data_IF_838611749020
#
_entry.id   IF_838611749020
#
_cell.length_a   1.000
_cell.length_b   1.000
_cell.length_c   1.000
_cell.angle_alpha   90.00
_cell.angle_beta   90.00
_cell.angle_gamma   90.00
#
_symmetry.space_group_name_H-M   'P 1'
#
loop_
_entity.id
_entity.type
_entity.pdbx_description
1 polymer ?
#
# COMPACT_ATOMS: atom_id res chain seq x y z
N UNK A 1 -25.55 -25.83 -24.49
CA UNK A 1 -25.33 -24.93 -22.93
C UNK A 1 -23.56 -25.15 -22.80
N UNK A 2 -22.79 -23.82 -23.18
CA UNK A 2 -21.70 -24.16 -23.74
C UNK A 2 -20.71 -23.34 -22.58
N UNK A 3 -20.25 -24.16 -21.86
CA UNK A 3 -19.57 -24.01 -20.78
C UNK A 3 -17.69 -22.87 -21.40
N UNK A 4 -17.81 -21.50 -21.34
CA UNK A 4 -16.52 -20.82 -21.74
C UNK A 4 -15.32 -21.48 -20.53
N UNK A 5 -14.66 -22.29 -20.83
CA UNK A 5 -13.32 -22.18 -20.01
C UNK A 5 -12.80 -20.57 -19.72
N UNK A 6 -12.77 -20.10 -18.82
CA UNK A 6 -11.98 -18.82 -18.51
C UNK A 6 -10.26 -19.33 -18.51
N UNK A 7 -9.56 -19.69 -19.34
CA UNK A 7 -7.92 -20.10 -18.96
C UNK A 7 -7.97 -18.93 -18.08
N UNK A 8 -7.65 -19.53 -16.17
CA UNK A 8 -6.51 -19.55 -15.51
C UNK A 8 -5.52 -19.85 -16.09
N UNK A 9 -4.67 -19.14 -16.33
CA UNK A 9 -3.18 -18.86 -15.97
C UNK A 9 -2.60 -18.89 -14.53
N UNK A 10 -2.57 -19.80 -14.15
CA UNK A 10 -1.37 -19.78 -12.63
C UNK A 10 -0.32 -19.39 -13.50
N UNK A 11 -0.04 -18.94 -13.25
CA UNK A 11 1.50 -18.00 -13.63
C UNK A 11 2.51 -18.28 -13.05
N UNK A 12 3.51 -19.17 -13.02
CA UNK A 12 4.56 -19.70 -12.30
C UNK A 12 5.98 -18.35 -12.54
N UNK A 13 5.94 -17.57 -13.13
CA UNK A 13 6.40 -16.47 -13.35
C UNK A 13 5.17 -15.14 -14.19
N UNK A 14 5.25 -14.03 -13.08
CA UNK A 14 3.98 -13.00 -13.25
C UNK A 14 5.07 -12.17 -14.27
N UNK A 15 4.32 -11.79 -15.25
CA UNK A 15 5.05 -10.73 -16.12
C UNK A 15 5.74 -9.48 -14.71
N UNK A 16 7.08 -9.04 -15.19
CA UNK A 16 7.46 -7.85 -14.62
C UNK A 16 6.65 -6.51 -15.07
N UNK A 17 6.76 -6.25 -16.00
CA UNK A 17 5.43 -5.15 -16.59
C UNK A 17 4.58 -5.89 -17.55
N UNK A 18 3.16 -4.94 -17.47
CA UNK A 18 2.01 -5.34 -18.13
C UNK A 18 1.68 -4.36 -18.85
N UNK A 19 1.00 -4.40 -19.95
CA UNK A 19 -0.11 -3.45 -20.71
C UNK A 19 -1.80 -3.44 -20.09
N UNK A 20 -2.04 -2.80 -19.23
CA UNK A 20 -3.53 -2.92 -18.73
C UNK A 20 -4.47 -2.46 -19.62
N UNK A 21 -4.06 -1.83 -20.98
CA UNK A 21 -5.31 -1.65 -21.71
C UNK A 21 -5.55 -3.08 -22.59
N UNK A 22 -4.28 -3.34 -23.30
CA UNK A 22 -4.15 -5.05 -24.26
C UNK A 22 -5.00 -5.66 -23.27
N UNK A 23 -4.66 -5.84 -22.00
CA UNK A 23 -5.10 -6.83 -20.99
C UNK A 23 -6.46 -6.88 -21.06
N UNK A 24 -7.49 -5.55 -20.37
CA UNK A 24 -8.66 -5.55 -20.39
C UNK A 24 -9.15 -5.78 -21.61
N UNK A 25 -8.97 -5.67 -23.05
CA UNK A 25 -9.52 -5.92 -24.37
C UNK A 25 -9.09 -7.27 -24.20
N UNK A 26 -8.12 -7.92 -23.94
CA UNK A 26 -8.23 -9.61 -23.62
C UNK A 26 -9.27 -10.37 -22.77
N UNK A 27 -9.57 -9.56 -21.89
CA UNK A 27 -10.30 -9.82 -20.50
C UNK A 27 -9.79 -10.80 -19.47
N UNK A 28 -8.48 -10.66 -19.66
CA UNK A 28 -7.21 -11.23 -18.94
C UNK A 28 -7.21 -11.31 -17.42
N UNK A 29 -7.47 -12.34 -16.72
CA UNK A 29 -6.84 -12.53 -15.27
C UNK A 29 -5.71 -13.32 -14.41
N UNK A 30 -4.77 -12.23 -13.66
CA UNK A 30 -4.14 -13.20 -13.38
C UNK A 30 -4.47 -13.18 -11.67
N UNK A 31 -3.49 -14.47 -11.08
CA UNK A 31 -3.82 -14.75 -9.44
C UNK A 31 -2.63 -15.60 -9.45
N UNK A 32 -2.12 -15.16 -7.95
CA UNK A 32 -0.60 -15.64 -7.69
C UNK A 32 -0.56 -14.90 -6.63
N UNK A 33 0.79 -15.32 -6.28
CA UNK A 33 1.30 -14.51 -5.07
C UNK A 33 3.32 -14.40 -5.00
N UNK A 34 3.39 -13.27 -4.46
CA UNK A 34 4.60 -12.48 -4.55
C UNK A 34 5.16 -12.51 -3.21
N UNK A 35 6.11 -12.62 -3.04
CA UNK A 35 6.80 -11.97 -2.00
C UNK A 35 7.30 -10.49 -1.25
N UNK A 36 6.93 -10.44 0.24
CA UNK A 36 6.71 -8.78 0.23
C UNK A 36 8.45 -8.06 0.10
N UNK A 37 9.30 -9.49 -0.26
CA UNK A 37 10.47 -8.71 -0.05
C UNK A 37 11.01 -8.27 -1.60
N UNK A 38 9.80 -8.46 -2.76
CA UNK A 38 9.54 -7.93 -4.48
C UNK A 38 8.95 -6.40 -4.14
N UNK A 39 8.68 -6.16 -3.46
CA UNK A 39 7.50 -4.82 -3.04
C UNK A 39 8.40 -3.78 -2.28
N UNK A 40 9.83 -2.86 -3.23
CA UNK A 40 10.59 -2.30 -2.79
C UNK A 40 10.15 -0.97 -2.00
N UNK A 41 9.15 -0.42 -2.18
CA UNK A 41 8.55 0.58 -1.52
C UNK A 41 7.15 0.61 -0.42
N UNK A 42 7.08 -0.82 0.14
CA UNK A 42 6.53 -1.21 1.04
C UNK A 42 7.46 -1.90 1.96
N UNK A 43 8.54 -2.28 1.77
CA UNK A 43 9.79 -2.85 2.56
C UNK A 43 10.18 -1.41 3.48
N UNK A 44 9.68 -0.16 2.83
CA UNK A 44 10.14 1.02 3.80
C UNK A 44 10.02 1.29 5.25
N UNK A 45 8.03 0.35 5.22
CA UNK A 45 7.26 0.81 5.95
C UNK A 45 7.29 -0.63 7.30
N UNK A 46 7.87 -1.73 6.78
CA UNK A 46 7.46 -2.74 7.20
C UNK A 46 8.73 -2.72 8.47
N UNK A 47 8.62 -3.52 9.42
CA UNK A 47 9.92 -4.22 9.83
C UNK A 47 10.58 -5.66 9.62
N UNK A 48 9.60 -6.25 8.92
CA UNK A 48 10.17 -7.49 8.79
C UNK A 48 9.29 -7.71 7.06
N UNK A 49 10.12 -7.81 5.97
CA UNK A 49 9.31 -8.24 4.67
C UNK A 49 9.54 -9.48 4.47
N UNK A 50 9.61 -10.26 5.63
CA UNK A 50 9.05 -11.72 5.24
C UNK A 50 7.61 -12.35 4.96
N UNK A 51 7.60 -12.57 3.86
CA UNK A 51 5.81 -13.29 3.52
C UNK A 51 5.18 -13.01 2.18
N UNK A 52 4.50 -13.35 2.25
CA UNK A 52 3.27 -13.42 0.55
C UNK A 52 2.79 -12.34 0.58
N UNK A 53 2.40 -11.82 -0.09
CA UNK A 53 1.11 -10.90 -0.87
C UNK A 53 0.31 -11.99 -2.04
N UNK A 54 -0.98 -12.47 -1.82
CA UNK A 54 -1.51 -12.83 -2.39
C UNK A 54 -2.58 -11.92 -3.08
N UNK A 55 -3.04 -12.73 -4.47
CA UNK A 55 -3.75 -11.42 -5.28
C UNK A 55 -4.60 -12.35 -6.37
N UNK A 56 -5.97 -11.47 -7.14
CA UNK A 56 -6.36 -12.29 -8.01
C UNK A 56 -6.71 -10.64 -8.48
N UNK A 57 -6.20 -10.62 -9.65
CA UNK A 57 -6.40 -9.21 -10.71
C UNK A 57 -7.28 -9.18 -11.74
N UNK A 58 -8.55 -8.84 -12.18
CA UNK A 58 -8.91 -9.29 -13.34
C UNK A 58 -8.80 -7.74 -14.29
N UNK A 59 -8.17 -7.86 -15.63
CA UNK A 59 -8.23 -6.85 -16.62
C UNK A 59 -9.86 -6.83 -17.37
N UNK A 60 -10.44 -6.19 -17.29
CA UNK A 60 -11.79 -6.18 -18.49
C UNK A 60 -12.22 -4.58 -18.42
N UNK A 61 -13.48 -4.14 -19.08
CA UNK A 61 -13.97 -2.97 -19.76
C UNK A 61 -15.37 -3.10 -19.14
N UNK A 62 -16.17 -1.91 -18.58
CA UNK A 62 -17.07 -1.44 -18.11
C UNK A 62 -17.58 -0.26 -19.01
N UNK A 63 -18.58 -0.38 -19.85
CA UNK A 63 -18.88 0.94 -20.85
C UNK A 63 -17.34 1.32 -21.79
N UNK A 64 -16.79 1.79 -21.34
CA UNK A 64 -15.74 2.81 -22.01
C UNK A 64 -14.61 2.37 -21.20
N UNK A 65 -14.33 2.50 -19.71
CA UNK A 65 -13.43 2.47 -18.99
C UNK A 65 -12.93 1.11 -18.94
N UNK A 66 -11.23 1.00 -19.08
CA UNK A 66 -10.74 -0.19 -19.11
C UNK A 66 -10.36 -0.49 -17.50
N UNK A 67 -10.76 -1.62 -16.80
CA UNK A 67 -10.88 -1.60 -15.75
C UNK A 67 -9.89 -2.73 -15.08
N UNK A 68 -9.34 -2.39 -14.00
CA UNK A 68 -8.47 -3.61 -13.16
C UNK A 68 -9.35 -4.42 -11.29
N UNK A 69 -9.96 -4.66 -11.57
CA UNK A 69 -10.86 -5.31 -10.70
C UNK A 69 -10.16 -6.87 -10.09
N UNK A 70 -10.37 -6.77 -8.00
CA UNK A 70 -9.92 -8.09 -7.82
C UNK A 70 -9.80 -7.62 -6.17
N UNK A 71 -8.81 -8.80 -5.63
CA UNK A 71 -8.03 -8.32 -4.33
C UNK A 71 -6.81 -8.50 -4.45
N UNK A 72 -6.53 -7.74 -3.12
CA UNK A 72 -4.87 -8.32 -2.67
C UNK A 72 -5.00 -8.33 -0.95
N UNK A 73 -4.37 -9.32 -0.51
CA UNK A 73 -3.99 -10.03 0.84
C UNK A 73 -2.61 -9.85 1.35
N UNK A 74 -2.44 -9.54 2.08
CA UNK A 74 -1.20 -9.70 3.04
C UNK A 74 -1.22 -9.55 4.25
N UNK A 75 -0.17 -10.47 5.17
CA UNK A 75 0.43 -10.00 6.56
C UNK A 75 1.87 -9.22 6.51
N UNK A 76 1.03 -8.16 7.36
CA UNK A 76 2.30 -6.83 6.65
C UNK A 76 2.69 -7.03 8.73
N UNK A 77 3.94 -6.84 9.03
CA UNK A 77 4.84 -6.25 10.35
C UNK A 77 5.10 -5.27 10.41
N UNK A 78 4.49 -4.45 11.16
CA UNK A 78 4.36 -2.86 11.04
C UNK A 78 5.04 -2.65 12.72
N UNK A 79 5.79 -1.60 12.90
CA UNK A 79 5.87 -1.02 14.30
C UNK A 79 4.62 -0.01 14.52
N UNK A 80 4.62 -0.25 15.79
CA UNK A 80 3.16 0.14 16.94
C UNK A 80 3.42 1.60 17.03
N UNK A 81 2.65 2.46 16.84
CA UNK A 81 3.52 4.01 17.18
C UNK A 81 3.13 4.23 18.43
N UNK A 82 2.82 3.53 19.15
CA UNK A 82 2.11 3.69 21.09
C UNK A 82 3.42 2.99 22.09
N UNK A 83 3.49 1.74 21.46
CA UNK A 83 4.86 1.01 22.15
C UNK A 83 6.28 0.79 21.16
N UNK A 84 6.08 1.34 20.36
CA UNK A 84 7.49 0.84 19.19
C UNK A 84 7.25 -0.61 19.21
N UNK A 85 6.47 -1.69 19.42
CA UNK A 85 6.87 -3.09 19.15
C UNK A 85 6.22 -3.48 18.12
N UNK A 86 6.75 -4.68 16.99
CA UNK A 86 6.08 -5.21 16.66
C UNK A 86 4.60 -5.58 16.35
N UNK A 87 3.86 -4.90 15.15
CA UNK A 87 2.25 -5.75 15.59
C UNK A 87 2.20 -6.61 14.04
N UNK A 88 1.75 -7.48 14.13
CA UNK A 88 0.98 -8.01 12.78
C UNK A 88 -0.53 -7.62 12.43
N UNK A 89 -0.50 -7.06 10.80
CA UNK A 89 -1.58 -6.08 10.45
C UNK A 89 -2.03 -7.10 9.27
N UNK A 90 -3.14 -7.76 9.27
CA UNK A 90 -3.49 -8.25 7.68
C UNK A 90 -4.21 -7.24 6.91
N UNK A 91 -4.54 -7.33 5.88
CA UNK A 91 -4.10 -6.28 4.84
C UNK A 91 -5.24 -7.66 3.95
N UNK A 92 -6.86 -7.07 3.51
CA UNK A 92 -7.63 -7.28 2.67
C UNK A 92 -8.10 -6.12 2.24
N UNK A 93 -7.29 -5.87 0.83
CA UNK A 93 -7.81 -4.57 0.03
C UNK A 93 -8.63 -5.37 -1.44
N UNK A 94 -10.12 -4.65 -1.63
CA UNK A 94 -10.43 -5.17 -2.72
C UNK A 94 -10.13 -3.49 -4.12
N UNK A 95 -9.66 -4.09 -4.90
CA UNK A 95 -9.36 -3.19 -6.01
C UNK A 95 -10.00 -3.29 -7.04
N UNK A 96 -10.39 -1.82 -7.06
CA UNK A 96 -11.15 -1.54 -8.20
C UNK A 96 -10.57 -0.23 -8.68
N UNK A 97 -9.77 -0.55 -9.62
CA UNK A 97 -8.95 1.18 -10.76
C UNK A 97 -9.59 1.15 -11.81
N UNK A 98 -9.55 2.40 -12.44
CA UNK A 98 -9.97 2.39 -13.78
C UNK A 98 -8.99 3.15 -14.53
N UNK A 99 -8.59 2.83 -15.32
CA UNK A 99 -6.77 2.86 -15.90
C UNK A 99 -7.54 4.51 -17.07
N UNK A 100 -6.89 5.31 -16.96
CA UNK A 100 -6.89 6.71 -17.42
C UNK A 100 -5.69 7.47 -17.69
N UNK A 101 -5.52 8.23 -18.34
CA UNK A 101 -4.14 8.60 -19.50
C UNK A 101 -3.95 10.37 -18.91
N UNK A 102 -4.36 10.74 -18.38
CA UNK A 102 -4.44 12.06 -17.52
C UNK A 102 -5.44 12.21 -16.09
N UNK A 103 -4.84 13.43 -15.36
CA UNK A 103 -5.69 13.66 -14.57
C UNK A 103 -6.64 14.35 -14.69
N UNK A 104 -6.81 14.63 -15.98
CA UNK A 104 -8.51 15.44 -16.30
C UNK A 104 -9.22 14.08 -16.23
N UNK A 105 -8.93 12.98 -16.92
CA UNK A 105 -9.54 12.17 -17.07
C UNK A 105 -9.55 11.02 -15.79
N UNK A 106 -9.50 11.23 -14.81
CA UNK A 106 -9.09 10.71 -14.00
C UNK A 106 -10.22 11.58 -12.52
N UNK A 107 -10.22 12.93 -12.54
CA UNK A 107 -11.49 13.87 -12.00
C UNK A 107 -13.06 13.30 -13.06
N UNK A 108 -12.97 12.90 -13.56
CA UNK A 108 -14.23 12.49 -14.39
C UNK A 108 -14.70 11.50 -14.12
N UNK A 109 -14.23 10.77 -13.13
CA UNK A 109 -14.60 8.97 -12.55
C UNK A 109 -15.38 8.59 -12.18
N UNK A 110 -16.08 8.11 -11.52
CA UNK A 110 -17.26 7.79 -11.09
C UNK A 110 -16.65 7.55 -9.29
N UNK A 111 -16.99 8.08 -8.01
CA UNK A 111 -16.42 7.71 -6.69
C UNK A 111 -16.39 6.31 -6.64
N UNK A 112 -17.06 5.56 -7.08
CA UNK A 112 -16.96 3.97 -6.72
C UNK A 112 -15.43 3.20 -7.72
N UNK A 113 -14.66 3.90 -8.40
CA UNK A 113 -13.15 3.21 -8.43
C UNK A 113 -12.16 4.65 -8.21
N UNK A 114 -10.84 4.42 -8.35
CA UNK A 114 -9.85 4.90 -7.85
C UNK A 114 -9.39 4.61 -9.89
N UNK A 115 -8.34 5.98 -9.45
CA UNK A 115 -7.42 5.94 -11.12
C UNK A 115 -6.72 5.58 -10.95
N UNK A 116 -5.75 4.77 -12.07
CA UNK A 116 -4.76 3.84 -12.26
C UNK A 116 -4.25 5.09 -13.25
N UNK A 117 -3.38 5.57 -12.84
CA UNK A 117 -2.95 6.55 -13.74
C UNK A 117 -1.83 6.04 -14.60
N UNK A 118 -1.63 6.02 -15.96
CA UNK A 118 -0.78 5.43 -16.80
C UNK A 118 0.26 6.30 -17.62
N UNK A 119 1.46 6.41 -17.17
CA UNK A 119 1.76 7.57 -17.70
C UNK A 119 2.66 6.75 -18.96
N UNK A 120 3.62 5.87 -18.95
CA UNK A 120 3.75 4.70 -20.17
C UNK A 120 2.70 3.58 -20.62
N UNK A 121 2.89 3.02 -21.46
CA UNK A 121 2.05 2.01 -22.05
C UNK A 121 2.11 0.70 -21.67
N UNK A 122 2.99 0.72 -20.21
CA UNK A 122 2.88 -0.49 -19.38
C UNK A 122 3.31 0.20 -18.34
N UNK A 123 2.69 -0.86 -16.56
CA UNK A 123 2.97 -0.37 -15.85
C UNK A 123 3.54 -2.07 -14.87
N UNK A 124 4.19 -1.45 -13.92
CA UNK A 124 4.97 -2.64 -13.02
C UNK A 124 3.60 -3.66 -12.50
N UNK A 125 2.78 -4.37 -12.73
CA UNK A 125 2.06 -5.72 -11.71
C UNK A 125 2.67 -5.17 -10.18
N UNK A 126 3.57 -5.34 -9.67
CA UNK A 126 4.35 -5.41 -8.43
C UNK A 126 3.79 -3.85 -7.86
N UNK A 127 3.71 -2.88 -8.35
CA UNK A 127 3.76 -1.59 -7.80
C UNK A 127 2.32 -1.25 -8.22
N UNK A 128 1.24 -1.96 -8.88
CA UNK A 128 -0.03 -2.11 -8.24
C UNK A 128 -0.43 -2.83 -7.34
N UNK A 129 0.13 -3.83 -6.95
CA UNK A 129 0.16 -4.40 -5.59
C UNK A 129 0.26 -3.68 -4.20
N UNK A 130 1.92 -3.09 -4.46
CA UNK A 130 2.29 -2.19 -3.12
C UNK A 130 0.99 -0.91 -3.31
N UNK A 131 0.92 -0.07 -3.95
CA UNK A 131 0.12 1.13 -4.10
C UNK A 131 -0.86 0.15 -2.78
N UNK A 132 -1.86 -0.99 -3.83
CA UNK A 132 -3.10 -1.07 -3.04
C UNK A 132 -2.57 -1.46 -1.04
N UNK A 133 -1.67 -2.03 -1.20
CA UNK A 133 -1.06 -2.57 0.30
C UNK A 133 -0.70 -1.17 0.84
N UNK A 134 -0.09 -0.19 0.55
CA UNK A 134 0.74 1.02 0.96
C UNK A 134 -0.92 1.90 1.64
N UNK A 135 -1.74 1.98 0.85
CA UNK A 135 -3.03 2.65 1.01
C UNK A 135 -3.73 2.25 2.11
N UNK A 136 -3.96 0.71 2.18
CA UNK A 136 -4.31 -0.31 3.04
C UNK A 136 -3.81 -0.32 5.02
N UNK A 137 -2.55 0.56 4.86
CA UNK A 137 -2.23 0.93 6.07
C UNK A 137 -2.78 1.99 6.89
N UNK A 138 -2.83 1.78 7.92
CA UNK A 138 -3.03 3.02 8.60
C UNK A 138 -2.28 3.90 9.00
N UNK A 139 -2.67 5.67 8.87
CA UNK A 139 -1.44 6.29 9.39
C UNK A 139 -0.82 5.95 10.67
N UNK A 140 -1.76 5.72 11.57
CA UNK A 140 -1.15 5.50 13.29
C UNK A 140 -1.48 3.76 13.13
N UNK A 141 -0.40 2.93 12.93
CA UNK A 141 -0.63 1.52 13.66
C UNK A 141 -0.37 1.30 14.39
N UNK A 142 -1.53 0.74 15.73
CA UNK A 142 -1.30 0.47 16.98
C UNK A 142 -1.95 -0.84 17.76
N UNK A 143 -1.75 -1.30 18.35
CA UNK A 143 -2.26 -2.26 19.33
C UNK A 143 -3.58 -2.02 19.81
N UNK A 144 -4.52 -2.72 19.82
CA UNK A 144 -5.87 -2.51 20.09
C UNK A 144 -5.84 -2.16 21.78
N UNK A 145 -4.82 -2.74 22.43
CA UNK A 145 -4.61 -2.16 23.55
C UNK A 145 -2.83 -1.76 23.82
N UNK A 146 -2.90 -0.97 23.37
CA UNK A 146 -1.19 -0.58 24.16
C UNK A 146 -1.04 -0.14 25.40
N UNK A 147 0.02 -0.06 26.02
CA UNK A 147 0.66 0.56 26.83
C UNK A 147 1.74 1.10 26.74
N UNK A 148 1.89 2.10 26.76
CA UNK A 148 3.08 3.30 26.53
C UNK A 148 4.09 3.61 27.39
N UNK A 149 3.48 2.94 28.77
CA UNK A 149 4.53 2.74 29.64
C UNK A 149 5.71 1.43 29.56
N UNK A 150 5.02 0.43 28.36
CA UNK A 150 6.39 -0.38 28.01
C UNK A 150 7.41 0.12 27.48
N UNK A 151 7.23 1.36 26.55
CA UNK A 151 8.50 1.43 25.95
C UNK A 151 9.59 1.97 27.22
N UNK A 152 11.50 1.34 26.85
CA UNK A 152 12.06 1.68 27.46
C UNK A 152 12.22 3.15 27.39
N UNK A 153 12.25 3.83 28.40
CA UNK A 153 12.65 5.31 28.66
C UNK A 153 14.32 5.17 28.64
N UNK A 154 15.08 5.07 27.21
CA UNK A 154 16.41 5.00 27.88
C UNK A 154 16.60 6.20 28.26
N UNK A 155 17.26 6.38 29.87
CA UNK A 155 17.51 7.19 30.62
C UNK A 155 18.35 7.60 29.62
N UNK A 156 17.92 8.95 29.55
CA UNK A 156 18.76 10.26 28.94
C UNK A 156 20.13 10.39 29.75
N UNK A 157 21.19 9.46 29.37
CA UNK A 157 22.19 9.60 30.23
C UNK A 157 22.37 11.15 30.37
N UNK A 158 22.52 11.83 31.55
CA UNK A 158 22.66 13.34 32.11
C UNK A 158 24.14 13.44 31.50
N UNK A 159 24.28 14.19 30.50
CA UNK A 159 25.22 14.64 29.97
C UNK A 159 25.99 15.64 30.87
N UNK A 160 26.96 15.20 31.80
CA UNK A 160 27.27 16.44 32.71
C UNK A 160 27.55 18.12 31.75
N UNK A 161 26.73 19.06 32.25
CA UNK A 161 27.17 20.16 32.06
C UNK A 161 27.38 20.62 30.80
N UNK A 162 26.32 20.23 29.74
CA UNK A 162 26.75 21.33 28.60
C UNK A 162 25.76 22.73 29.27
N UNK A 163 26.24 23.91 28.88
CA UNK A 163 25.57 25.39 28.94
C UNK A 163 24.31 25.39 28.50
N UNK A 164 23.05 25.34 29.25
CA UNK A 164 21.59 25.26 29.22
C UNK A 164 21.49 26.61 28.27
N UNK A 165 21.51 26.08 27.03
CA UNK A 165 20.85 27.01 26.30
C UNK A 165 19.65 27.37 26.20
N UNK A 166 19.80 29.27 26.19
CA UNK A 166 18.14 29.50 26.42
C UNK A 166 17.42 29.00 25.53
N UNK A 167 15.98 28.66 26.06
CA UNK A 167 14.92 28.24 25.56
C UNK A 167 14.42 29.36 24.14
N UNK A 168 14.29 28.82 23.03
CA UNK A 168 14.12 29.36 22.00
C UNK A 168 12.91 29.69 22.52
N UNK A 169 11.90 29.02 22.90
CA UNK A 169 10.39 29.62 22.79
C UNK A 169 10.33 30.50 24.12
N UNK A 170 11.25 30.42 25.07
CA UNK A 170 10.67 31.36 26.09
C UNK A 170 9.86 32.79 25.66
N UNK A 171 9.92 33.11 24.74
CA UNK A 171 9.12 34.59 23.91
C UNK A 171 7.66 34.41 24.13
N UNK A 172 6.90 32.22 23.79
CA UNK A 172 5.89 32.50 23.79
C UNK A 172 4.95 32.86 25.25
N UNK A 173 6.45 33.15 26.54
CA UNK A 173 5.34 32.96 27.90
C UNK A 173 4.99 34.61 27.73
N UNK A 174 5.54 35.54 27.23
CA UNK A 174 5.01 36.77 27.24
C UNK A 174 3.86 37.29 25.95
N UNK A 175 3.48 36.33 25.23
CA UNK A 175 2.41 36.50 24.53
C UNK A 175 1.21 35.89 25.04
N UNK A 176 1.28 35.72 26.46
CA UNK A 176 0.05 35.55 27.15
C UNK A 176 -0.47 36.00 28.08
N UNK A 177 -1.04 37.65 27.29
CA UNK A 177 -1.37 38.66 28.46
C UNK A 177 -2.68 38.91 27.63
#
# INVERSE_FOLDING_TARGET
MVYRYHSQIMVEHLPERIDPLALAEKRRQFKGSLPLSQLVRLQEVLLNPEGLVRFELKFGKVGKLSMVTGYVEAELELQCQCCLGPIAWPVSSQVNLAVVSSIDEADLLPESCDPLLLEEETISLADILQEELLLAIPSIPQHGQCDASAVPREELAQTPDTPKRPNPFAVLAEMKK
#
